data_IF_189281205406
#
_entry.id   IF_189281205406
#
_cell.length_a   1.000
_cell.length_b   1.000
_cell.length_c   1.000
_cell.angle_alpha   90.00
_cell.angle_beta   90.00
_cell.angle_gamma   90.00
#
_symmetry.space_group_name_H-M   'P 1'
#
loop_
_entity.id
_entity.type
_entity.pdbx_description
1 polymer ?
#
# COMPACT_ATOMS: atom_id res chain seq x y z
N UNK A 1 -24.74 13.83 -146.46
CA UNK A 1 -26.00 15.26 -145.48
C UNK A 1 -25.06 15.25 -144.55
N UNK A 2 -24.76 16.48 -143.78
CA UNK A 2 -23.23 17.46 -142.75
C UNK A 2 -22.31 16.35 -143.03
N UNK A 3 -21.11 17.19 -142.84
CA UNK A 3 -20.47 18.18 -142.43
C UNK A 3 -21.01 18.45 -140.62
N UNK A 4 -20.01 18.26 -140.11
CA UNK A 4 -18.29 18.72 -140.00
C UNK A 4 -17.63 19.26 -139.02
N UNK A 5 -16.38 18.84 -138.70
CA UNK A 5 -15.10 19.69 -137.53
C UNK A 5 -15.76 20.08 -136.38
N UNK A 6 -15.17 20.37 -135.38
CA UNK A 6 -13.59 20.43 -135.05
C UNK A 6 -13.24 19.80 -133.80
N UNK A 7 -11.34 20.16 -133.83
CA UNK A 7 -10.22 20.11 -132.89
C UNK A 7 -10.82 21.13 -132.10
N UNK A 8 -10.36 20.91 -130.61
CA UNK A 8 -10.18 22.04 -129.70
C UNK A 8 -10.27 22.09 -128.26
N UNK A 9 -9.49 21.89 -127.42
CA UNK A 9 -9.71 21.56 -126.09
C UNK A 9 -8.97 22.65 -125.52
N UNK A 10 -9.91 23.00 -123.96
CA UNK A 10 -9.20 23.70 -123.06
C UNK A 10 -9.69 23.24 -121.15
N UNK A 11 -8.65 22.91 -120.80
CA UNK A 11 -8.55 22.91 -119.10
C UNK A 11 -10.07 23.52 -118.36
N UNK A 12 -9.49 22.34 -117.88
CA UNK A 12 -10.93 22.51 -116.02
C UNK A 12 -10.50 21.24 -115.28
N UNK A 13 -9.59 21.90 -114.25
CA UNK A 13 -9.03 20.77 -113.65
C UNK A 13 -10.00 20.98 -111.70
N UNK A 14 -10.58 20.12 -111.57
CA UNK A 14 -11.38 19.43 -110.02
C UNK A 14 -10.84 18.25 -109.45
N UNK A 15 -10.04 18.01 -108.28
CA UNK A 15 -9.38 17.17 -108.12
C UNK A 15 -10.66 15.96 -107.57
N UNK A 16 -10.01 14.37 -107.64
CA UNK A 16 -10.96 13.66 -106.85
C UNK A 16 -10.22 13.44 -105.53
N UNK A 17 -10.78 13.75 -104.45
CA UNK A 17 -9.96 13.56 -103.32
C UNK A 17 -10.56 11.84 -102.65
N UNK A 18 -9.56 11.00 -102.38
CA UNK A 18 -9.66 9.76 -101.49
C UNK A 18 -10.48 10.33 -100.54
N UNK A 19 -11.60 9.75 -100.02
CA UNK A 19 -12.30 10.30 -98.43
C UNK A 19 -11.47 8.79 -97.48
N UNK A 20 -10.60 9.04 -96.57
CA UNK A 20 -10.35 8.23 -96.08
C UNK A 20 -11.40 7.68 -94.64
N UNK A 21 -11.87 6.54 -94.65
CA UNK A 21 -12.68 5.90 -93.58
C UNK A 21 -12.14 5.73 -92.16
N UNK A 22 -11.99 6.90 -91.99
CA UNK A 22 -11.39 6.59 -89.89
C UNK A 22 -12.69 6.13 -89.14
N UNK A 23 -12.02 5.01 -88.49
CA UNK A 23 -12.31 4.28 -87.53
C UNK A 23 -12.88 5.45 -86.34
N UNK A 24 -14.04 5.48 -86.33
CA UNK A 24 -14.37 6.05 -85.13
C UNK A 24 -14.43 4.70 -84.03
N UNK A 25 -13.71 4.07 -83.58
CA UNK A 25 -13.02 3.74 -82.08
C UNK A 25 -13.37 4.83 -81.35
N UNK A 26 -15.26 4.41 -80.72
CA UNK A 26 -15.44 4.90 -79.33
C UNK A 26 -14.76 4.25 -78.48
N UNK A 27 -13.54 4.99 -77.83
CA UNK A 27 -12.61 5.01 -76.68
C UNK A 27 -13.50 4.20 -75.50
N UNK A 28 -13.24 3.11 -75.33
CA UNK A 28 -13.69 2.84 -73.91
C UNK A 28 -13.06 4.02 -73.24
N UNK A 29 -13.88 5.05 -72.54
CA UNK A 29 -12.86 5.91 -71.58
C UNK A 29 -13.16 5.14 -70.30
N UNK A 30 -11.50 4.73 -70.26
CA UNK A 30 -11.07 3.56 -68.80
C UNK A 30 -11.61 4.60 -67.53
N UNK A 31 -12.03 3.86 -66.98
CA UNK A 31 -12.65 4.18 -65.66
C UNK A 31 -11.54 4.43 -65.06
N UNK A 32 -11.07 6.04 -64.89
CA UNK A 32 -9.61 5.96 -64.59
C UNK A 32 -10.22 5.98 -62.30
N UNK A 33 -9.56 4.48 -62.39
CA UNK A 33 -9.45 4.77 -60.72
C UNK A 33 -8.59 5.55 -60.28
N UNK A 34 -9.21 6.51 -59.47
CA UNK A 34 -7.82 7.60 -58.93
C UNK A 34 -7.51 7.26 -58.06
N UNK A 35 -6.40 6.60 -56.99
CA UNK A 35 -6.01 6.47 -56.19
C UNK A 35 -5.48 7.57 -55.16
N UNK A 36 -6.19 7.67 -54.01
CA UNK A 36 -5.79 8.25 -53.47
C UNK A 36 -4.85 8.36 -51.92
N UNK A 37 -4.08 8.80 -51.77
CA UNK A 37 -3.29 8.41 -50.14
C UNK A 37 -3.40 9.26 -49.15
N UNK A 38 -3.87 9.17 -47.94
CA UNK A 38 -4.62 9.71 -47.22
C UNK A 38 -3.29 9.42 -45.50
N UNK A 39 -3.07 10.08 -44.57
CA UNK A 39 -2.30 9.78 -43.26
C UNK A 39 -3.34 10.13 -42.21
N UNK A 40 -3.64 9.44 -41.20
CA UNK A 40 -4.00 9.31 -40.10
C UNK A 40 -2.87 9.20 -38.92
N UNK A 41 -3.47 9.66 -37.43
CA UNK A 41 -2.75 9.32 -36.32
C UNK A 41 -3.99 9.16 -34.98
N UNK A 42 -3.71 8.07 -34.60
CA UNK A 42 -4.40 7.83 -33.41
C UNK A 42 -3.61 6.97 -32.29
N UNK A 43 -4.47 7.24 -31.25
CA UNK A 43 -3.62 7.02 -29.64
C UNK A 43 -4.69 6.11 -28.99
N UNK A 44 -4.24 5.35 -27.99
CA UNK A 44 -5.35 4.22 -27.05
C UNK A 44 -4.00 4.65 -25.83
N UNK A 45 -4.40 4.46 -24.93
CA UNK A 45 -3.86 4.66 -23.31
C UNK A 45 -4.60 3.56 -22.23
N UNK A 46 -3.67 2.36 -21.60
CA UNK A 46 -4.10 1.52 -21.04
C UNK A 46 -3.52 1.94 -19.83
N UNK A 47 -4.55 1.52 -18.35
CA UNK A 47 -3.57 1.68 -17.18
C UNK A 47 -3.27 0.21 -16.99
N UNK A 48 -2.62 -0.42 -16.37
CA UNK A 48 -2.07 -2.14 -15.64
C UNK A 48 -1.86 -1.49 -14.17
N UNK A 49 -3.16 -1.97 -12.90
CA UNK A 49 -2.74 -1.38 -11.75
C UNK A 49 -1.97 -3.11 -11.09
N UNK A 50 -0.95 -2.79 -10.49
CA UNK A 50 -0.44 -4.01 -9.58
C UNK A 50 -0.94 -3.30 -7.95
N UNK A 51 -1.09 -4.29 -7.25
CA UNK A 51 -1.35 -3.92 -6.09
C UNK A 51 -0.16 -4.64 -4.72
N UNK A 52 0.44 -3.71 -3.87
CA UNK A 52 0.93 -3.95 -2.83
C UNK A 52 0.75 -3.70 -1.07
N UNK A 53 0.84 -4.49 -0.76
CA UNK A 53 -0.12 -4.31 0.93
C UNK A 53 1.12 -4.52 1.11
N UNK A 54 2.07 -3.37 2.32
CA UNK A 54 2.88 -2.62 3.11
C UNK A 54 2.17 -2.52 4.68
N UNK A 55 2.74 -3.35 5.69
CA UNK A 55 2.19 -2.75 6.93
C UNK A 55 3.33 -2.69 7.65
N UNK A 56 2.97 -1.46 8.86
CA UNK A 56 3.64 -1.03 9.53
C UNK A 56 3.21 -0.88 11.14
N UNK A 57 3.97 -1.17 11.50
CA UNK A 57 3.49 -1.64 13.78
C UNK A 57 4.59 -0.11 14.39
N UNK A 58 3.40 0.09 14.79
CA UNK A 58 3.64 1.27 15.88
C UNK A 58 3.13 0.37 17.51
N UNK A 59 3.72 1.59 18.38
CA UNK A 59 3.68 0.59 19.77
C UNK A 59 3.25 1.55 20.89
N UNK A 60 2.65 1.34 21.84
CA UNK A 60 2.68 2.27 22.94
C UNK A 60 2.10 1.36 24.30
N UNK A 61 3.51 1.97 24.90
CA UNK A 61 3.23 0.93 26.43
C UNK A 61 3.35 1.36 27.47
N UNK A 62 2.03 1.48 28.12
CA UNK A 62 1.57 2.08 29.84
C UNK A 62 2.66 1.25 30.76
N UNK A 63 3.36 1.91 31.42
CA UNK A 63 3.68 1.42 32.58
C UNK A 63 3.54 1.44 33.93
N UNK A 64 2.43 0.93 34.53
CA UNK A 64 1.97 1.41 36.75
C UNK A 64 2.56 0.74 36.96
N UNK A 65 2.68 1.28 38.50
CA UNK A 65 3.54 0.83 39.62
C UNK A 65 2.59 1.10 40.37
N UNK A 66 2.01 0.28 41.09
CA UNK A 66 1.07 0.01 42.85
C UNK A 66 1.69 -0.76 43.86
N UNK A 67 1.41 0.30 44.73
CA UNK A 67 2.07 -0.17 46.46
C UNK A 67 0.71 -1.04 47.01
N UNK A 68 0.82 -2.32 47.70
CA UNK A 68 -0.23 -2.92 48.45
C UNK A 68 -1.13 -3.57 47.57
N UNK A 69 -1.26 -3.36 46.11
CA UNK A 69 -2.26 -3.94 45.26
C UNK A 69 -3.26 -2.48 45.23
N UNK A 70 -3.12 -1.33 45.63
CA UNK A 70 -4.46 -0.37 45.57
C UNK A 70 -3.69 0.90 45.26
N UNK A 71 -2.41 1.40 45.25
CA UNK A 71 -1.96 2.92 45.27
C UNK A 71 -0.94 2.70 43.99
N UNK A 72 -1.35 3.22 43.28
CA UNK A 72 -0.88 3.56 42.09
C UNK A 72 0.54 5.02 42.45
N UNK A 73 1.63 4.48 42.58
CA UNK A 73 2.32 5.43 42.85
C UNK A 73 3.62 5.90 41.23
N UNK A 74 3.48 5.10 40.41
CA UNK A 74 3.73 5.35 39.19
C UNK A 74 2.87 5.51 37.91
N UNK A 75 2.97 6.02 36.81
CA UNK A 75 1.92 6.15 35.74
C UNK A 75 2.74 6.55 34.47
N UNK A 76 3.04 6.05 33.48
CA UNK A 76 3.59 6.39 32.27
C UNK A 76 3.49 6.06 31.30
N UNK A 77 3.05 6.51 29.88
CA UNK A 77 2.66 6.02 29.10
C UNK A 77 3.70 6.19 27.71
N UNK A 78 4.54 5.28 27.09
CA UNK A 78 5.35 5.71 26.31
C UNK A 78 4.99 5.31 24.59
N UNK A 79 5.54 6.12 23.85
CA UNK A 79 5.37 5.89 22.15
C UNK A 79 6.41 4.56 21.25
N UNK A 80 6.60 3.67 22.20
CA UNK A 80 7.54 2.64 21.92
C UNK A 80 7.25 1.22 22.77
N UNK A 81 7.89 0.49 22.08
CA UNK A 81 7.27 -0.99 22.57
C UNK A 81 8.80 -1.56 23.96
N UNK A 82 7.88 -2.22 24.40
CA UNK A 82 8.63 -2.11 26.20
C UNK A 82 9.90 -2.77 26.38
N UNK A 83 10.55 -3.59 24.96
CA UNK A 83 11.88 -3.47 24.83
C UNK A 83 12.83 -1.90 24.81
N UNK A 84 11.92 -1.50 24.51
CA UNK A 84 12.97 -0.29 24.48
C UNK A 84 13.86 0.21 25.73
N UNK A 85 14.61 0.63 25.86
CA UNK A 85 15.72 1.41 26.78
C UNK A 85 14.81 2.37 27.79
N UNK A 86 14.42 3.25 26.95
CA UNK A 86 13.37 4.13 27.62
C UNK A 86 12.59 3.63 28.77
N UNK A 87 12.00 2.51 28.19
CA UNK A 87 10.96 1.73 29.12
C UNK A 87 11.54 1.20 30.18
N UNK A 88 12.04 1.05 29.52
CA UNK A 88 13.68 -0.06 30.45
C UNK A 88 14.33 0.73 31.83
N UNK A 89 14.25 1.93 31.47
CA UNK A 89 14.40 3.13 32.45
C UNK A 89 13.92 3.30 33.29
N UNK A 90 12.27 3.13 32.44
CA UNK A 90 11.05 3.53 33.47
C UNK A 90 10.73 2.57 34.69
N UNK A 91 11.01 1.32 34.01
CA UNK A 91 10.97 -0.06 35.07
C UNK A 91 11.98 0.46 36.41
N UNK A 92 12.99 0.87 36.02
CA UNK A 92 13.78 1.06 37.24
C UNK A 92 13.67 2.29 38.40
N UNK A 93 13.24 3.57 37.50
CA UNK A 93 12.05 4.65 38.23
C UNK A 93 10.79 4.38 38.95
N UNK A 94 10.33 3.54 38.70
CA UNK A 94 9.07 3.06 39.15
C UNK A 94 9.28 2.05 40.29
N UNK A 95 10.37 0.82 40.35
CA UNK A 95 10.85 0.55 41.12
C UNK A 95 11.81 1.75 42.54
N UNK A 96 12.35 2.53 42.09
CA UNK A 96 12.60 3.85 42.99
C UNK A 96 11.21 4.33 43.62
N UNK A 97 10.03 4.73 42.98
CA UNK A 97 9.17 5.13 43.53
C UNK A 97 8.32 4.48 43.74
N UNK A 98 8.51 2.87 43.80
CA UNK A 98 7.42 2.26 44.84
C UNK A 98 8.32 1.97 45.97
N UNK A 99 9.62 2.23 45.90
CA UNK A 99 10.45 2.05 47.38
C UNK A 99 10.24 3.43 48.16
N UNK A 100 10.55 4.19 47.41
CA UNK A 100 10.11 5.59 48.50
C UNK A 100 8.89 5.70 48.61
N UNK A 101 7.80 5.23 48.18
CA UNK A 101 6.11 5.47 48.60
C UNK A 101 6.38 3.92 49.74
N UNK A 102 6.52 3.29 49.72
CA UNK A 102 7.15 1.99 50.69
C UNK A 102 7.73 2.43 52.42
N UNK A 103 8.16 3.56 52.08
CA UNK A 103 9.42 3.30 53.37
C UNK A 103 8.65 3.87 54.93
N UNK A 104 8.79 3.48 55.99
CA UNK A 104 10.01 2.77 56.30
C UNK A 104 10.37 1.17 56.31
N UNK A 105 9.40 0.62 55.40
CA UNK A 105 9.66 -1.15 55.19
C UNK A 105 9.87 -1.30 54.33
N UNK A 106 11.00 -2.37 54.13
CA UNK A 106 11.44 -2.98 52.65
C UNK A 106 10.48 -2.99 51.68
N UNK A 107 10.54 -3.09 50.35
CA UNK A 107 9.46 -3.21 49.49
C UNK A 107 9.96 -4.24 48.47
N UNK A 108 8.88 -5.46 48.31
CA UNK A 108 9.05 -6.64 47.21
C UNK A 108 8.75 -6.25 45.87
N UNK A 109 9.37 -6.71 45.10
CA UNK A 109 8.79 -6.23 44.09
C UNK A 109 8.48 -7.26 42.99
N UNK A 110 7.37 -7.60 42.05
CA UNK A 110 6.81 -8.86 41.26
C UNK A 110 6.72 -8.30 40.40
N UNK A 111 6.75 -8.82 38.55
CA UNK A 111 6.75 -7.88 37.75
C UNK A 111 7.99 -7.21 37.44
N UNK A 112 8.18 -6.77 36.35
CA UNK A 112 6.89 -5.83 35.31
C UNK A 112 6.16 -7.24 34.68
N UNK A 113 4.99 -7.20 34.65
CA UNK A 113 4.05 -8.18 34.39
C UNK A 113 2.79 -7.56 33.22
N UNK A 114 2.81 -8.11 32.39
CA UNK A 114 2.33 -8.03 30.80
C UNK A 114 0.62 -7.95 31.47
N UNK A 115 -0.49 -6.59 31.23
CA UNK A 115 -1.85 -6.70 32.27
C UNK A 115 -2.62 -7.35 30.96
N UNK A 116 -2.46 -6.20 29.88
CA UNK A 116 -3.15 -6.67 28.83
C UNK A 116 -2.48 -5.92 27.42
N UNK A 117 -2.94 -6.45 26.15
CA UNK A 117 -2.08 -5.89 25.12
C UNK A 117 -3.32 -5.96 24.65
N UNK A 118 -3.85 -5.15 22.99
CA UNK A 118 -4.37 -5.08 21.96
C UNK A 118 -3.71 -4.40 20.71
N UNK A 119 -3.96 -5.29 19.61
CA UNK A 119 -3.33 -4.10 18.56
C UNK A 119 -4.51 -3.99 17.67
N UNK A 120 -4.65 -2.98 17.57
CA UNK A 120 -5.64 -2.59 16.32
C UNK A 120 -4.85 -1.73 15.15
N UNK A 121 -5.83 -1.30 13.97
CA UNK A 121 -5.71 -0.62 12.57
C UNK A 121 -5.84 0.67 13.18
N UNK A 122 -4.55 1.32 13.22
CA UNK A 122 -4.49 2.92 13.65
C UNK A 122 -4.43 3.98 12.10
N UNK A 123 -4.40 3.29 11.17
CA UNK A 123 -4.60 3.96 10.05
C UNK A 123 -4.22 3.36 8.47
N UNK A 124 -4.78 3.79 7.59
CA UNK A 124 -4.92 2.89 5.92
C UNK A 124 -3.85 4.62 5.30
N UNK A 125 -3.13 4.24 4.19
CA UNK A 125 -3.27 4.91 3.38
C UNK A 125 -2.59 4.64 2.09
N UNK A 126 -2.79 4.96 0.61
CA UNK A 126 -2.90 4.63 -0.42
C UNK A 126 -2.15 5.50 -1.20
N UNK A 127 -0.78 5.15 -2.35
CA UNK A 127 -0.18 5.90 -2.66
C UNK A 127 -0.28 5.07 -4.38
N UNK A 128 -1.25 5.57 -5.25
CA UNK A 128 -0.65 5.21 -6.83
C UNK A 128 0.65 5.37 -7.42
N UNK A 129 1.86 5.15 -7.49
CA UNK A 129 2.90 5.55 -8.61
C UNK A 129 3.12 5.03 -9.76
N UNK A 130 3.49 5.79 -10.78
CA UNK A 130 3.68 5.18 -12.09
C UNK A 130 5.07 4.73 -11.85
N UNK A 131 5.28 3.66 -12.54
CA UNK A 131 6.17 2.80 -12.31
C UNK A 131 6.83 2.37 -13.72
N UNK A 132 6.11 2.37 -14.72
CA UNK A 132 6.50 1.95 -15.86
C UNK A 132 5.65 2.37 -17.50
N UNK A 133 5.93 3.33 -18.18
CA UNK A 133 5.71 3.29 -19.44
C UNK A 133 5.92 2.65 -20.53
N UNK A 134 4.80 1.77 -21.41
CA UNK A 134 5.26 1.23 -22.55
C UNK A 134 4.59 1.88 -23.66
N UNK A 135 5.70 2.04 -24.95
CA UNK A 135 4.48 2.68 -26.30
C UNK A 135 4.66 1.45 -27.22
N UNK A 136 3.72 1.06 -27.85
CA UNK A 136 4.03 0.49 -29.06
C UNK A 136 3.31 1.31 -30.18
N UNK A 137 4.09 0.88 -31.58
CA UNK A 137 3.84 1.77 -32.76
C UNK A 137 3.15 0.91 -33.77
N UNK A 138 1.76 1.07 -34.14
CA UNK A 138 1.57 -0.03 -35.36
C UNK A 138 0.84 0.83 -36.36
N UNK A 139 1.41 0.62 -37.35
CA UNK A 139 0.86 1.37 -38.96
C UNK A 139 -0.13 0.41 -39.90
N UNK A 140 -1.41 1.21 -39.48
CA UNK A 140 -2.70 0.42 -40.55
C UNK A 140 -3.02 0.86 -41.63
N UNK A 141 -3.69 0.25 -42.59
CA UNK A 141 -4.25 0.91 -43.67
C UNK A 141 -5.54 0.54 -43.54
N UNK A 142 -6.52 1.98 -43.67
CA UNK A 142 -7.98 1.42 -44.26
C UNK A 142 -8.20 2.33 -45.59
N UNK A 143 -8.85 0.85 -46.13
CA UNK A 143 -8.85 1.56 -47.70
C UNK A 143 -10.85 2.10 -47.73
N UNK A 144 -10.77 2.91 -48.70
CA UNK A 144 -12.34 3.42 -48.99
C UNK A 144 -12.23 3.63 -50.12
N UNK A 145 -13.48 2.57 -50.48
CA UNK A 145 -13.66 2.84 -52.30
C UNK A 145 -14.92 3.55 -52.02
N UNK A 146 -14.63 4.93 -53.23
CA UNK A 146 -15.95 5.99 -52.96
C UNK A 146 -17.24 5.23 -53.59
N UNK A 147 -18.41 6.31 -53.48
CA UNK A 147 -18.83 6.99 -52.55
C UNK A 147 -18.72 6.88 -51.04
N UNK A 148 -18.17 7.74 -50.55
CA UNK A 148 -18.17 7.35 -49.19
C UNK A 148 -17.41 8.74 -48.21
N UNK A 149 -16.90 8.37 -46.51
CA UNK A 149 -15.87 9.34 -45.99
C UNK A 149 -15.48 8.41 -45.12
N UNK A 150 -14.42 8.78 -44.79
CA UNK A 150 -13.52 8.68 -44.08
C UNK A 150 -12.33 9.37 -43.18
N UNK A 151 -12.38 9.40 -41.59
CA UNK A 151 -11.52 10.18 -41.03
C UNK A 151 -10.08 10.21 -41.26
N UNK A 152 -9.50 11.23 -41.69
CA UNK A 152 -7.79 11.49 -41.54
C UNK A 152 -7.42 12.52 -40.89
N UNK A 153 -6.00 12.32 -40.82
CA UNK A 153 -5.22 13.73 -39.73
C UNK A 153 -5.11 13.04 -38.32
N UNK A 154 -5.44 13.97 -37.17
CA UNK A 154 -5.35 13.40 -35.80
C UNK A 154 -6.60 13.19 -35.50
N UNK A 155 -6.99 11.79 -35.29
CA UNK A 155 -8.21 11.41 -34.07
C UNK A 155 -8.23 11.21 -32.72
N UNK A 156 -7.25 11.73 -32.41
CA UNK A 156 -6.80 11.59 -31.04
C UNK A 156 -6.78 10.13 -30.08
N UNK A 157 -7.40 10.90 -28.45
CA UNK A 157 -7.05 9.51 -28.43
C UNK A 157 -8.57 8.52 -28.57
N UNK A 158 -8.69 7.37 -29.09
CA UNK A 158 -9.53 6.84 -29.57
C UNK A 158 -9.83 5.70 -27.89
N UNK A 159 -11.13 4.85 -28.28
CA UNK A 159 -11.24 3.91 -27.24
C UNK A 159 -10.98 2.41 -27.52
N UNK A 160 -10.62 2.37 -28.30
CA UNK A 160 -10.39 1.08 -28.68
C UNK A 160 -9.26 1.14 -30.39
N UNK A 161 -8.52 0.22 -30.58
CA UNK A 161 -7.70 -0.12 -31.89
C UNK A 161 -7.79 -1.58 -31.93
N UNK A 162 -8.25 -2.32 -32.86
CA UNK A 162 -8.34 -3.59 -33.47
C UNK A 162 -6.93 -3.24 -35.01
N UNK A 163 -6.42 -4.31 -35.08
CA UNK A 163 -5.64 -4.21 -36.58
C UNK A 163 -6.48 -4.51 -37.55
N UNK A 164 -7.71 -4.94 -37.67
CA UNK A 164 -8.59 -5.80 -38.64
C UNK A 164 -9.29 -4.58 -38.88
N UNK A 165 -10.09 -3.63 -38.24
CA UNK A 165 -10.97 -3.13 -38.59
C UNK A 165 -10.05 -1.40 -37.56
N UNK A 166 -9.15 -0.91 -37.69
CA UNK A 166 -8.43 0.27 -36.90
C UNK A 166 -9.08 0.87 -36.06
N UNK A 167 -8.65 1.87 -35.59
CA UNK A 167 -9.13 2.59 -34.03
C UNK A 167 -10.47 3.10 -34.25
N UNK A 168 -11.32 2.84 -33.13
CA UNK A 168 -12.43 3.00 -32.82
C UNK A 168 -13.19 4.17 -31.96
N UNK A 169 -14.06 4.74 -32.19
CA UNK A 169 -14.24 5.80 -30.73
C UNK A 169 -13.77 7.13 -30.84
N UNK A 170 -12.89 7.09 -31.57
CA UNK A 170 -11.95 8.31 -31.87
C UNK A 170 -12.73 10.02 -31.72
N UNK A 171 -12.62 10.89 -30.68
CA UNK A 171 -13.28 11.88 -30.58
C UNK A 171 -12.65 13.31 -31.53
N UNK A 172 -11.57 12.86 -32.54
CA UNK A 172 -11.04 13.91 -33.32
C UNK A 172 -11.39 13.18 -34.96
N UNK A 173 -10.32 13.70 -35.70
CA UNK A 173 -10.43 13.55 -36.95
C UNK A 173 -10.55 14.63 -38.15
N UNK A 174 -10.64 14.82 -39.27
CA UNK A 174 -11.07 15.96 -40.43
C UNK A 174 -11.83 14.59 -41.22
N UNK A 175 -12.95 14.66 -41.44
CA UNK A 175 -13.86 14.08 -42.55
C UNK A 175 -13.14 14.24 -43.82
N UNK A 176 -12.88 13.35 -44.40
CA UNK A 176 -12.29 13.16 -46.27
C UNK A 176 -13.33 12.57 -47.29
N UNK A 177 -13.82 13.24 -47.73
CA UNK A 177 -14.88 12.81 -48.61
C UNK A 177 -14.11 11.70 -49.93
N UNK A 178 -14.80 10.76 -50.09
CA UNK A 178 -13.95 10.35 -50.87
C UNK A 178 -14.92 9.78 -52.17
N UNK A 179 -14.87 10.55 -53.59
CA UNK A 179 -15.89 10.75 -54.64
C UNK A 179 -15.93 9.16 -55.45
N UNK A 180 -16.65 8.85 -56.22
CA UNK A 180 -17.31 7.69 -56.35
C UNK A 180 -16.29 7.73 -57.54
N UNK A 181 -15.63 6.20 -58.39
CA UNK A 181 -14.67 5.92 -58.85
C UNK A 181 -13.17 6.29 -58.41
N UNK A 182 -13.24 6.72 -56.52
CA UNK A 182 -11.62 7.17 -56.61
C UNK A 182 -11.50 5.67 -55.03
N UNK A 183 -10.57 5.25 -54.77
CA UNK A 183 -10.25 4.45 -53.95
C UNK A 183 -9.07 5.45 -52.56
N UNK A 184 -8.93 5.06 -52.02
CA UNK A 184 -8.36 5.71 -50.77
C UNK A 184 -7.95 5.15 -49.61
N UNK A 185 -6.67 5.25 -49.79
CA UNK A 185 -5.67 4.42 -48.95
C UNK A 185 -5.75 5.14 -47.33
N UNK A 186 -5.84 5.27 -46.22
CA UNK A 186 -5.74 6.03 -45.43
C UNK A 186 -4.91 5.13 -44.16
N UNK A 187 -3.30 5.68 -44.46
CA UNK A 187 -2.37 4.97 -43.45
C UNK A 187 -2.22 5.70 -42.16
N UNK A 188 -3.54 4.72 -41.13
CA UNK A 188 -3.37 5.12 -39.86
C UNK A 188 -1.62 4.95 -38.75
N UNK A 189 -1.29 5.57 -38.18
CA UNK A 189 -0.28 5.43 -37.63
C UNK A 189 -0.96 5.61 -35.80
N UNK A 190 -0.98 4.31 -35.25
CA UNK A 190 -1.36 4.23 -34.10
C UNK A 190 -0.64 3.81 -32.53
N UNK A 191 -0.80 4.74 -31.83
CA UNK A 191 0.43 4.84 -30.37
C UNK A 191 -0.65 4.15 -29.70
N UNK A 192 -0.76 3.02 -29.03
CA UNK A 192 -0.87 2.23 -28.07
C UNK A 192 0.31 2.63 -26.95
N UNK A 193 -0.15 3.38 -25.68
CA UNK A 193 0.41 3.42 -24.25
C UNK A 193 -0.18 2.56 -23.19
N UNK A 194 0.83 1.49 -22.35
CA UNK A 194 1.09 1.22 -21.82
C UNK A 194 0.80 1.58 -20.32
N UNK A 195 0.28 1.91 -19.31
CA UNK A 195 1.07 2.86 -17.82
C UNK A 195 0.64 1.76 -17.11
N UNK A 196 1.73 1.19 -16.57
CA UNK A 196 2.03 0.54 -15.54
C UNK A 196 2.11 1.43 -14.23
N UNK A 197 0.63 1.47 -13.18
CA UNK A 197 0.96 1.66 -11.70
C UNK A 197 1.02 0.53 -10.68
N UNK A 198 1.78 1.54 -9.54
CA UNK A 198 1.78 0.18 -8.04
C UNK A 198 1.17 1.06 -7.09
N UNK A 199 -0.22 0.31 -6.44
CA UNK A 199 -0.70 1.02 -5.64
C UNK A 199 0.07 0.45 -4.27
N UNK A 200 0.30 1.05 -4.07
CA UNK A 200 1.25 0.44 -2.21
C UNK A 200 -0.24 1.24 -1.36
N UNK A 201 -0.79 -0.16 -0.63
CA UNK A 201 -1.31 0.48 0.41
C UNK A 201 -0.41 -0.06 1.92
N UNK A 202 -0.50 0.97 2.54
CA UNK A 202 0.27 1.18 3.83
C UNK A 202 -0.96 0.75 5.26
N UNK A 203 -1.05 -0.28 5.95
CA UNK A 203 -2.00 -0.05 6.59
C UNK A 203 -0.67 -0.28 8.21
N UNK A 204 -1.12 1.00 8.88
CA UNK A 204 -0.57 1.04 10.48
C UNK A 204 -1.10 0.55 11.20
N UNK A 205 -0.59 -0.34 12.13
CA UNK A 205 -1.13 -1.22 12.84
C UNK A 205 -0.65 -0.06 14.56
N UNK A 206 -1.56 -0.12 15.35
CA UNK A 206 -1.06 0.19 16.66
C UNK A 206 -1.06 -0.95 17.63
N UNK A 207 0.35 -1.45 18.27
CA UNK A 207 -0.11 -2.00 19.50
C UNK A 207 -0.07 -1.62 20.89
N UNK A 208 -0.92 -1.51 21.44
CA UNK A 208 -0.94 -0.79 23.01
C UNK A 208 -0.79 -2.28 24.41
N UNK A 209 0.09 -1.71 25.26
CA UNK A 209 0.79 -2.80 26.04
C UNK A 209 0.68 -2.33 27.08
N UNK A 210 -0.13 -3.09 28.32
CA UNK A 210 -0.07 -2.14 29.65
C UNK A 210 0.64 -3.25 30.67
N UNK A 211 1.59 -2.90 31.26
CA UNK A 211 2.70 -3.82 32.12
C UNK A 211 2.38 -3.04 33.73
N UNK A 212 2.05 -3.79 34.71
CA UNK A 212 1.76 -3.59 36.10
C UNK A 212 2.90 -4.51 36.85
N UNK A 213 3.81 -3.39 37.34
CA UNK A 213 4.43 -3.45 38.72
C UNK A 213 4.11 -3.62 40.46
N UNK A 214 4.11 -4.33 40.93
CA UNK A 214 3.82 -4.83 41.75
C UNK A 214 4.74 -4.53 43.05
N UNK A 215 4.39 -3.52 44.17
CA UNK A 215 5.44 -3.49 45.59
C UNK A 215 4.10 -3.90 46.57
N UNK A 216 4.90 -4.90 47.71
CA UNK A 216 4.12 -5.06 48.59
C UNK A 216 4.99 -4.44 49.67
N UNK A 217 4.92 -4.33 50.95
CA UNK A 217 5.72 -3.71 52.00
C UNK A 217 5.77 -5.01 52.76
N UNK A 218 7.40 -5.52 52.94
CA UNK A 218 7.59 -6.68 53.64
C UNK A 218 7.91 -6.19 55.09
N UNK A 219 6.55 -5.81 55.81
CA UNK A 219 6.45 -5.47 57.24
C UNK A 219 7.12 -6.10 58.21
N UNK A 220 8.20 -4.74 58.63
CA UNK A 220 9.41 -5.20 59.28
C UNK A 220 9.39 -6.06 60.34
N UNK A 221 9.91 -6.85 60.53
CA UNK A 221 10.28 -8.15 60.75
C UNK A 221 10.36 -7.61 62.75
N UNK A 222 9.21 -7.22 62.94
CA UNK A 222 9.76 -7.04 64.77
C UNK A 222 10.31 -7.65 65.24
N UNK A 223 11.02 -7.30 65.81
CA UNK A 223 11.92 -8.69 66.85
C UNK A 223 11.21 -8.75 67.93
N UNK A 224 10.38 -9.92 67.85
CA UNK A 224 9.61 -10.72 68.95
C UNK A 224 10.42 -10.08 70.09
N UNK A 225 9.93 -9.79 70.90
CA UNK A 225 10.26 -9.37 72.13
C UNK A 225 9.83 -11.13 73.24
N UNK A 226 11.07 -12.21 73.01
CA UNK A 226 11.04 -13.34 73.52
C UNK A 226 10.23 -13.63 74.80
N UNK A 227 9.40 -14.09 74.51
CA UNK A 227 8.31 -14.75 76.07
C UNK A 227 9.17 -14.66 76.65
N UNK A 228 9.24 -14.19 78.06
CA UNK A 228 10.14 -14.26 79.10
C UNK A 228 10.20 -15.48 80.00
N UNK A 229 10.79 -16.64 79.47
CA UNK A 229 10.40 -18.49 79.86
C UNK A 229 12.11 -18.24 80.29
N UNK A 230 13.19 -17.66 80.23
CA UNK A 230 14.16 -17.73 80.56
C UNK A 230 14.40 -16.97 82.15
N UNK A 231 13.61 -15.82 81.97
CA UNK A 231 13.49 -15.25 84.00
C UNK A 231 12.97 -16.03 84.32
N UNK A 232 12.19 -16.47 83.96
CA UNK A 232 11.21 -17.65 84.98
C UNK A 232 11.69 -18.75 85.23
N UNK A 233 12.44 -19.48 84.90
CA UNK A 233 13.36 -20.38 84.45
C UNK A 233 14.58 -19.67 85.53
N UNK A 234 14.57 -19.12 85.94
CA UNK A 234 15.84 -18.49 86.46
C UNK A 234 15.52 -18.25 88.13
N UNK A 235 14.23 -18.06 87.79
CA UNK A 235 13.20 -17.41 89.46
C UNK A 235 12.91 -19.21 90.19
N UNK A 236 12.60 -20.00 88.92
CA UNK A 236 12.44 -21.16 89.43
C UNK A 236 13.53 -21.89 90.53
N UNK A 237 14.91 -21.77 89.73
CA UNK A 237 15.78 -22.35 90.57
C UNK A 237 16.39 -22.13 91.66
N UNK A 238 16.01 -21.00 91.64
CA UNK A 238 16.23 -19.81 93.24
C UNK A 238 15.65 -19.95 94.53
N UNK A 239 14.29 -20.80 93.91
CA UNK A 239 13.12 -21.09 94.61
C UNK A 239 13.68 -23.00 95.06
N UNK A 240 14.13 -23.57 94.42
CA UNK A 240 14.28 -24.93 94.74
C UNK A 240 15.74 -24.77 95.90
N UNK A 241 17.00 -23.82 95.79
CA UNK A 241 17.87 -23.60 96.16
C UNK A 241 17.53 -23.52 97.74
N UNK A 242 16.37 -22.98 98.52
CA UNK A 242 15.89 -22.41 99.71
C UNK A 242 15.47 -23.52 100.57
N UNK A 243 15.17 -24.72 100.02
CA UNK A 243 14.34 -25.07 100.91
C UNK A 243 15.08 -26.52 101.86
N UNK A 244 15.75 -26.61 101.32
CA UNK A 244 17.07 -27.68 102.40
C UNK A 244 17.44 -27.34 103.99
N UNK A 245 17.46 -26.29 104.14
CA UNK A 245 18.00 -25.53 105.48
C UNK A 245 17.02 -26.14 106.47
N UNK A 246 15.77 -26.38 106.26
CA UNK A 246 14.94 -26.10 107.22
C UNK A 246 13.75 -27.44 107.72
N UNK A 247 14.38 -28.60 108.20
CA UNK A 247 13.81 -29.06 109.71
C UNK A 247 14.51 -30.52 110.12
N UNK A 248 14.69 -30.33 110.93
CA UNK A 248 14.54 -31.26 112.48
C UNK A 248 15.63 -32.36 112.76
N UNK A 249 15.77 -32.83 113.69
CA UNK A 249 14.71 -32.95 114.55
C UNK A 249 15.68 -32.64 116.30
N UNK A 250 14.93 -32.48 117.32
CA UNK A 250 15.43 -32.26 118.77
C UNK A 250 15.68 -33.07 119.65
N UNK A 251 16.22 -33.76 120.46
CA UNK A 251 16.41 -34.59 121.08
C UNK A 251 17.14 -34.20 122.66
N UNK A 252 16.16 -34.32 123.81
CA UNK A 252 17.06 -34.52 125.34
C UNK A 252 17.32 -35.99 125.54
N UNK A 253 18.29 -35.94 126.24
CA UNK A 253 18.39 -35.58 127.50
C UNK A 253 20.38 -36.26 128.07
N UNK A 254 20.60 -35.74 129.05
CA UNK A 254 20.73 -35.15 130.09
C UNK A 254 21.65 -34.30 131.13
N UNK A 255 21.26 -35.00 132.50
CA UNK A 255 22.70 -34.37 133.72
C UNK A 255 22.56 -36.17 134.25
N UNK A 256 24.27 -35.98 135.53
CA UNK A 256 24.18 -35.56 136.31
C UNK A 256 25.60 -35.13 136.77
N UNK A 257 25.82 -34.58 138.10
CA UNK A 257 26.55 -34.33 139.09
C UNK A 257 28.41 -34.31 138.45
#
# INVERSE_FOLDING_TARGET
>A
MGAGKTFGGWRGAVRAVFAAAWVAAAGAAAAQSTDIVTNSTSRTETFTDTQQAVREDTFSTRLLAVLDGSTTVYDMTFSVAFSDPLVQAAVVAAQGALTAAGAPDAVSFSGPTLTSTSTVVAGTSSVTQITNTSETVTATVEIQIGPGSVLIGDRGLCVAFDPATGPTGCPGGTPFTVLAGTTNFNTNVHTATEIFRTVTTTSTFLTTAVYTLFGVRQGGGGTVPEPAGLALVLLALLMLAGTRFARRPKQRSALPS
#
